data_IF_292881479758
#
_entry.id   IF_292881479758
#
_cell.length_a   1.000
_cell.length_b   1.000
_cell.length_c   1.000
_cell.angle_alpha   90.00
_cell.angle_beta   90.00
_cell.angle_gamma   90.00
#
_symmetry.space_group_name_H-M   'P 1'
#
loop_
_entity.id
_entity.type
_entity.pdbx_description
1 polymer ?
#
# COMPACT_ATOMS: atom_id res chain seq x y z
N UNK A 1 5.95 -14.77 -0.16
CA UNK A 1 5.45 -13.32 -0.31
C UNK A 1 4.87 -13.68 1.33
N UNK A 2 5.19 -13.15 2.38
CA UNK A 2 4.46 -13.17 3.41
C UNK A 2 3.39 -11.39 3.43
N UNK A 3 2.49 -11.53 4.07
CA UNK A 3 1.49 -10.57 3.96
C UNK A 3 0.81 -10.25 5.30
N UNK A 4 1.09 -9.01 5.63
CA UNK A 4 0.61 -8.66 7.75
C UNK A 4 -0.53 -7.74 7.48
N UNK A 5 -0.95 -7.82 8.92
CA UNK A 5 -2.09 -6.45 8.62
C UNK A 5 -1.27 -4.97 8.81
N UNK A 6 -1.64 -4.39 8.59
CA UNK A 6 -1.31 -3.02 8.30
C UNK A 6 -1.26 -2.43 9.78
N UNK A 7 -0.28 -1.67 10.78
CA UNK A 7 -0.23 -1.18 11.77
C UNK A 7 0.56 -1.84 12.84
N UNK A 8 1.04 -3.32 12.10
CA UNK A 8 1.36 -4.28 13.43
C UNK A 8 3.07 -4.16 12.81
N UNK A 9 3.69 -4.23 14.34
CA UNK A 9 4.81 -4.85 14.29
C UNK A 9 5.60 -6.24 13.19
N UNK A 10 6.42 -6.09 12.51
CA UNK A 10 6.49 -7.34 11.83
C UNK A 10 7.95 -7.63 11.95
N UNK A 11 8.51 -9.44 12.46
CA UNK A 11 9.64 -9.67 12.49
C UNK A 11 9.90 -10.49 11.16
N UNK A 12 11.19 -9.99 10.53
CA UNK A 12 11.48 -10.37 9.27
C UNK A 12 13.36 -11.16 9.67
N UNK A 13 12.91 -12.44 9.54
CA UNK A 13 14.23 -13.36 9.00
C UNK A 13 14.34 -13.19 8.02
N UNK A 14 15.62 -12.73 7.95
CA UNK A 14 16.81 -12.78 6.40
C UNK A 14 17.63 -13.66 6.79
N UNK A 15 17.91 -14.93 5.96
CA UNK A 15 18.95 -15.74 5.30
C UNK A 15 19.93 -14.50 4.35
N UNK A 16 21.45 -14.80 5.36
CA UNK A 16 22.41 -13.96 4.32
C UNK A 16 22.94 -15.03 3.56
N UNK A 17 22.08 -15.01 2.10
CA UNK A 17 22.46 -15.98 1.27
C UNK A 17 23.18 -15.10 -0.53
N UNK A 18 23.98 -16.04 -1.05
CA UNK A 18 23.92 -15.06 -2.09
C UNK A 18 23.38 -15.68 -3.49
N UNK A 19 22.99 -14.78 -4.60
CA UNK A 19 22.57 -15.00 -5.73
C UNK A 19 22.21 -16.70 -6.27
N UNK A 20 23.00 -17.42 -5.80
CA UNK A 20 23.11 -18.76 -5.97
C UNK A 20 22.30 -19.61 -4.65
N UNK A 21 21.90 -19.27 -3.34
CA UNK A 21 21.89 -19.67 -2.29
C UNK A 21 22.83 -20.01 -1.30
N UNK A 22 23.88 -19.68 -1.56
CA UNK A 22 24.95 -19.92 -0.75
C UNK A 22 25.06 -18.95 0.75
N UNK A 23 25.07 -19.64 2.05
CA UNK A 23 25.59 -18.33 2.71
C UNK A 23 27.02 -17.54 2.47
N UNK A 24 26.45 -15.92 2.65
CA UNK A 24 27.47 -15.72 2.84
C UNK A 24 28.58 -15.78 4.10
N UNK A 25 30.07 -15.78 3.54
CA UNK A 25 31.23 -16.23 4.76
C UNK A 25 31.91 -14.66 5.18
N UNK A 26 31.77 -14.51 6.41
CA UNK A 26 32.72 -13.23 7.24
C UNK A 26 32.48 -11.93 6.83
N UNK A 27 30.86 -12.17 7.09
CA UNK A 27 30.27 -10.83 7.41
C UNK A 27 30.80 -9.87 8.64
N UNK A 28 30.98 -8.62 7.70
CA UNK A 28 31.61 -7.78 8.83
C UNK A 28 30.67 -6.84 9.63
N UNK A 29 29.17 -6.22 8.67
CA UNK A 29 28.56 -5.40 9.41
C UNK A 29 27.65 -5.16 8.08
N UNK A 30 26.11 -5.36 8.49
CA UNK A 30 24.72 -5.17 7.51
C UNK A 30 24.12 -3.59 8.38
N UNK A 31 24.15 -3.26 7.22
CA UNK A 31 23.19 -1.72 7.29
C UNK A 31 21.96 -2.14 6.44
N UNK A 32 20.94 -1.50 6.64
CA UNK A 32 19.59 -2.23 6.51
C UNK A 32 18.70 -0.64 6.36
N UNK A 33 17.88 -0.17 5.62
CA UNK A 33 16.78 0.75 5.16
C UNK A 33 15.62 -0.40 4.85
N UNK A 34 14.65 0.83 5.33
CA UNK A 34 12.83 0.22 4.73
C UNK A 34 12.27 1.18 3.53
N UNK A 35 12.04 1.00 2.40
CA UNK A 35 11.18 1.30 1.48
C UNK A 35 9.63 0.74 1.19
N UNK A 36 9.05 1.59 0.97
CA UNK A 36 7.72 1.51 0.04
C UNK A 36 8.06 1.22 -1.37
N UNK A 37 6.63 0.45 -2.35
CA UNK A 37 6.50 0.03 -3.47
C UNK A 37 6.94 1.48 -4.70
N UNK A 38 7.17 2.37 -4.27
CA UNK A 38 7.16 3.83 -4.92
C UNK A 38 9.06 4.45 -4.55
N UNK A 39 9.46 3.56 -3.94
CA UNK A 39 10.97 3.82 -3.29
C UNK A 39 11.21 5.14 -2.54
N UNK A 40 9.78 5.22 -1.91
CA UNK A 40 10.12 6.49 -0.64
C UNK A 40 10.65 5.12 0.32
N UNK A 41 11.91 6.03 1.06
CA UNK A 41 12.28 5.81 2.34
C UNK A 41 11.41 6.18 3.63
N UNK A 42 11.20 5.05 4.31
CA UNK A 42 10.21 4.66 5.32
C UNK A 42 11.30 5.05 6.80
N UNK A 43 12.51 4.32 6.64
CA UNK A 43 13.46 4.12 7.50
C UNK A 43 15.09 4.29 6.84
N UNK A 44 15.67 5.76 7.35
CA UNK A 44 16.72 5.54 6.85
C UNK A 44 17.77 4.31 7.17
N UNK A 45 19.26 5.16 6.60
CA UNK A 45 19.81 3.66 6.77
C UNK A 45 20.30 3.51 8.56
N UNK A 46 20.14 2.01 9.32
CA UNK A 46 20.36 1.74 10.39
C UNK A 46 21.34 0.45 10.26
N UNK A 47 22.27 0.54 11.30
CA UNK A 47 23.61 -0.46 11.64
C UNK A 47 22.77 -1.58 12.13
N UNK A 48 22.44 -2.87 12.18
CA UNK A 48 22.21 -3.93 12.20
C UNK A 48 23.08 -4.54 13.61
N UNK A 49 22.46 -5.09 14.47
CA UNK A 49 23.05 -5.25 15.97
C UNK A 49 22.77 -6.70 16.27
N UNK A 50 23.43 -7.88 16.32
CA UNK A 50 22.58 -9.23 16.96
C UNK A 50 22.39 -8.85 17.78
N UNK A 51 21.00 -9.26 18.36
CA UNK A 51 20.49 -9.35 19.74
C UNK A 51 20.67 -7.87 20.77
N UNK A 52 21.66 -7.02 19.67
CA UNK A 52 21.44 -5.43 20.35
C UNK A 52 20.57 -4.35 19.53
N UNK A 53 20.49 -3.51 20.02
CA UNK A 53 19.42 -1.86 19.21
C UNK A 53 20.44 -1.76 17.84
N UNK A 54 19.66 -1.73 17.28
CA UNK A 54 20.26 -1.50 16.09
C UNK A 54 20.28 0.82 15.95
N UNK A 55 20.90 0.79 15.19
CA UNK A 55 21.42 2.40 15.21
C UNK A 55 21.36 3.26 14.08
N UNK A 56 21.11 4.29 13.86
CA UNK A 56 21.41 4.96 12.67
C UNK A 56 22.73 4.97 11.80
N UNK A 57 22.62 4.67 10.85
CA UNK A 57 24.63 5.29 9.88
C UNK A 57 24.92 6.24 10.27
N UNK A 58 26.17 6.64 10.81
CA UNK A 58 26.81 8.06 11.09
C UNK A 58 26.53 8.46 9.57
N UNK A 59 25.99 9.97 9.38
CA UNK A 59 25.84 10.87 8.42
C UNK A 59 26.86 11.47 8.43
N UNK A 60 28.34 11.47 8.03
CA UNK A 60 29.13 11.97 7.95
C UNK A 60 29.18 13.94 7.71
N UNK A 61 29.78 14.39 8.76
CA UNK A 61 29.51 15.71 8.69
C UNK A 61 29.85 16.64 7.43
N UNK A 62 28.99 17.28 6.89
CA UNK A 62 29.28 18.09 5.98
C UNK A 62 30.08 19.37 6.14
N UNK A 63 31.45 19.15 5.42
CA UNK A 63 32.59 20.11 5.72
C UNK A 63 31.74 21.50 5.62
N UNK A 64 32.43 22.48 6.56
CA UNK A 64 31.70 23.54 6.85
C UNK A 64 31.89 24.33 5.38
N UNK A 65 30.66 25.08 4.44
CA UNK A 65 31.48 25.62 3.20
C UNK A 65 32.25 26.38 3.96
N UNK A 66 33.65 27.06 2.77
CA UNK A 66 34.62 27.42 3.11
C UNK A 66 34.03 29.12 3.05
N UNK A 67 34.65 29.97 4.23
CA UNK A 67 33.68 31.39 3.83
C UNK A 67 33.94 32.26 2.65
N UNK A 68 32.81 32.13 1.72
CA UNK A 68 33.36 33.06 0.10
C UNK A 68 34.62 34.17 0.19
N UNK A 69 34.89 34.15 -0.39
CA UNK A 69 36.35 35.10 -0.45
C UNK A 69 35.48 36.22 -0.43
N UNK A 70 35.75 37.40 0.38
CA UNK A 70 35.30 38.76 0.57
C UNK A 70 35.57 39.02 -0.74
N UNK A 71 33.73 39.62 -1.04
CA UNK A 71 33.90 40.47 -2.74
C UNK A 71 35.12 41.94 -2.78
N UNK A 72 35.66 41.89 -3.84
CA UNK A 72 36.75 43.10 -3.79
C UNK A 72 36.18 44.80 -3.96
N UNK A 73 36.37 45.64 -2.73
CA UNK A 73 35.75 46.56 -2.49
C UNK A 73 35.15 47.25 -3.77
N UNK A 74 34.22 47.51 -3.64
CA UNK A 74 33.49 48.69 -4.78
C UNK A 74 33.44 49.69 -4.63
N UNK A 75 34.42 50.53 -5.89
CA UNK A 75 34.41 51.95 -5.94
C UNK A 75 33.51 52.97 -5.33
N UNK A 76 34.28 53.99 -4.20
CA UNK A 76 33.76 55.00 -3.88
C UNK A 76 32.28 55.95 -4.25
N UNK A 77 31.17 55.56 -4.48
CA UNK A 77 30.16 56.34 -4.73
C UNK A 77 29.80 57.73 -4.37
N UNK A 78 30.26 59.17 -4.19
CA UNK A 78 30.40 60.34 -3.64
C UNK A 78 28.35 60.22 -3.17
N UNK A 79 29.23 61.22 -2.00
CA UNK A 79 28.18 60.89 -0.75
C UNK A 79 27.02 62.42 -1.18
N UNK A 80 25.56 61.89 -1.07
CA UNK A 80 24.59 62.57 -1.20
C UNK A 80 24.28 62.73 1.00
N UNK A 81 24.46 63.75 1.58
CA UNK A 81 23.59 64.12 2.44
C UNK A 81 22.56 63.82 3.45
N UNK A 82 23.42 63.56 4.84
CA UNK A 82 23.04 63.93 6.08
C UNK A 82 21.34 64.23 6.44
N UNK A 83 20.57 63.49 7.32
CA UNK A 83 19.87 63.47 8.52
C UNK A 83 19.66 62.94 9.68
N UNK A 84 19.61 63.20 10.74
CA UNK A 84 20.16 63.84 12.36
C UNK A 84 19.67 62.14 12.86
N UNK A 85 20.64 62.06 13.94
CA UNK A 85 20.05 60.94 15.14
C UNK A 85 18.54 61.05 15.82
N UNK A 86 18.15 59.79 16.60
CA UNK A 86 17.41 59.85 17.60
C UNK A 86 18.17 58.58 18.53
N UNK A 87 18.24 59.17 19.97
CA UNK A 87 19.07 59.25 20.97
C UNK A 87 18.69 57.38 21.55
N UNK A 88 19.75 57.24 22.47
CA UNK A 88 19.78 56.10 22.86
C UNK A 88 19.28 55.27 24.52
N UNK A 89 19.19 54.60 24.94
CA UNK A 89 18.17 54.40 26.04
C UNK A 89 18.97 53.26 26.77
N UNK A 90 20.14 53.85 27.46
CA UNK A 90 20.55 52.58 28.50
C UNK A 90 19.93 52.12 29.42
N UNK A 91 20.28 50.76 29.85
CA UNK A 91 20.82 50.39 31.38
C UNK A 91 21.12 49.40 31.74
N UNK A 92 22.50 49.07 32.48
CA UNK A 92 22.53 48.26 33.58
C UNK A 92 22.25 47.14 34.34
N UNK A 93 22.17 46.00 34.54
CA UNK A 93 23.18 46.23 36.01
C UNK A 93 24.37 44.88 35.76
N UNK A 94 25.03 45.36 37.24
CA UNK A 94 26.78 44.27 37.69
C UNK A 94 25.82 43.55 38.57
N UNK A 95 26.42 42.64 38.85
CA UNK A 95 26.57 41.62 40.20
C UNK A 95 27.52 40.43 39.96
N UNK A 96 28.86 40.54 39.93
CA UNK A 96 30.21 40.09 41.21
C UNK A 96 29.63 38.79 41.74
N UNK A 97 30.52 38.13 41.59
CA UNK A 97 31.45 37.74 43.15
C UNK A 97 32.44 36.60 42.48
N UNK A 98 34.01 37.30 43.04
CA UNK A 98 35.26 36.20 42.73
C UNK A 98 34.92 35.24 43.98
N UNK A 99 35.77 34.25 44.12
CA UNK A 99 36.46 33.53 45.07
C UNK A 99 37.36 32.61 44.34
N UNK A 100 38.76 32.65 45.14
CA UNK A 100 40.09 32.08 45.20
C UNK A 100 40.45 31.10 45.63
N UNK A 101 41.25 30.14 45.15
CA UNK A 101 41.98 29.16 45.40
C UNK A 101 41.77 27.88 46.48
N UNK A 102 42.10 26.65 46.28
CA UNK A 102 43.22 25.95 47.16
C UNK A 102 43.83 25.44 46.11
N UNK A 103 45.63 25.38 46.37
CA UNK A 103 46.63 24.16 45.69
C UNK A 103 46.87 23.31 47.10
N UNK A 104 46.37 21.84 46.74
CA UNK A 104 47.88 21.00 47.29
C UNK A 104 48.49 19.95 46.71
N UNK A 105 49.63 19.99 45.87
CA UNK A 105 50.37 18.92 45.78
C UNK A 105 50.55 18.01 46.82
N UNK A 106 51.44 16.44 46.50
CA UNK A 106 51.94 15.79 47.34
C UNK A 106 52.43 14.85 46.22
N UNK A 107 53.54 14.26 46.47
CA UNK A 107 54.56 13.84 45.66
C UNK A 107 55.29 12.72 46.36
N UNK A 108 56.24 11.76 45.25
CA UNK A 108 56.39 10.53 46.08
C UNK A 108 55.75 9.43 46.10
N UNK A 109 56.97 8.30 45.64
CA UNK A 109 58.40 7.96 44.80
C UNK A 109 58.19 6.71 44.26
N UNK A 110 58.95 6.62 43.51
CA UNK A 110 60.48 5.52 42.96
C UNK A 110 59.67 3.92 43.06
N UNK A 111 59.36 2.92 41.98
CA UNK A 111 59.46 2.47 41.09
C UNK A 111 60.28 1.19 41.42
N UNK A 112 60.67 -0.02 40.46
CA UNK A 112 59.93 -1.76 40.93
C UNK A 112 61.06 -2.79 41.15
N UNK A 113 60.96 -3.87 41.08
CA UNK A 113 60.19 -5.07 40.11
C UNK A 113 59.32 -6.17 39.82
N UNK A 114 59.14 -6.49 38.89
CA UNK A 114 59.11 -7.98 38.60
C UNK A 114 58.76 -9.14 39.23
N UNK A 115 57.59 -9.65 39.21
CA UNK A 115 57.62 -11.37 39.01
C UNK A 115 56.03 -11.56 38.06
N UNK A 116 56.17 -12.35 37.08
CA UNK A 116 55.73 -13.37 36.01
C UNK A 116 54.74 -14.18 36.83
N UNK A 117 53.07 -14.21 36.79
CA UNK A 117 52.99 -15.22 36.30
C UNK A 117 51.44 -15.42 35.62
N UNK A 118 50.81 -16.32 35.09
CA UNK A 118 50.22 -16.43 33.16
C UNK A 118 49.15 -15.60 32.95
N UNK A 119 49.48 -15.25 32.10
CA UNK A 119 47.73 -14.79 31.22
C UNK A 119 46.78 -16.24 31.07
N UNK A 120 45.73 -16.38 31.99
CA UNK A 120 44.86 -17.27 31.33
C UNK A 120 44.40 -16.58 30.46
N UNK A 121 44.57 -17.68 29.11
CA UNK A 121 43.88 -17.79 28.05
C UNK A 121 42.29 -18.14 28.03
N UNK A 122 42.01 -16.54 28.60
CA UNK A 122 40.42 -16.27 27.71
C UNK A 122 40.11 -17.09 26.56
N UNK A 123 38.94 -17.85 26.65
CA UNK A 123 39.37 -18.33 25.00
C UNK A 123 38.55 -17.31 24.51
N UNK A 124 39.51 -17.01 23.12
CA UNK A 124 39.29 -16.13 21.76
C UNK A 124 37.82 -16.66 21.59
N UNK A 125 36.49 -15.88 21.81
CA UNK A 125 35.27 -16.23 21.38
C UNK A 125 35.80 -15.99 19.54
N UNK A 126 35.24 -17.44 18.75
CA UNK A 126 35.03 -16.87 16.93
C UNK A 126 34.00 -16.19 16.62
N UNK A 127 34.43 -15.03 16.11
CA UNK A 127 33.74 -14.19 15.46
C UNK A 127 32.44 -15.38 15.63
N UNK A 128 31.32 -14.77 15.97
CA UNK A 128 29.74 -15.66 15.54
C UNK A 128 29.62 -15.58 13.89
N UNK A 129 29.86 -15.73 13.04
CA UNK A 129 29.43 -15.59 11.64
C UNK A 129 27.94 -15.21 11.29
N UNK A 130 27.47 -14.17 11.18
CA UNK A 130 26.19 -13.76 11.32
C UNK A 130 25.57 -14.27 10.07
N UNK A 131 24.72 -15.21 9.93
CA UNK A 131 24.28 -16.22 8.88
C UNK A 131 22.64 -15.65 8.58
N UNK A 132 22.11 -14.84 9.65
CA UNK A 132 20.92 -14.66 9.29
C UNK A 132 20.70 -13.00 10.25
N UNK A 133 19.59 -12.15 9.54
CA UNK A 133 19.61 -11.16 10.43
C UNK A 133 18.10 -10.99 10.73
N UNK A 134 17.80 -10.75 11.92
CA UNK A 134 16.54 -10.31 12.45
C UNK A 134 16.18 -9.14 12.71
N UNK A 135 15.20 -8.39 11.66
CA UNK A 135 14.44 -7.22 11.85
C UNK A 135 13.44 -6.64 12.04
N UNK A 136 12.92 -6.14 13.20
CA UNK A 136 11.94 -5.62 13.58
C UNK A 136 11.28 -4.48 13.32
N UNK A 137 10.34 -4.71 12.29
CA UNK A 137 9.71 -3.35 11.57
C UNK A 137 8.78 -2.63 12.55
N UNK A 138 8.65 -1.63 12.25
CA UNK A 138 7.38 -0.94 13.98
C UNK A 138 6.12 -0.76 12.96
N UNK A 139 5.52 -0.74 13.83
CA UNK A 139 3.70 -0.85 13.64
C UNK A 139 3.30 0.80 12.63
N UNK A 140 4.26 2.14 13.23
CA UNK A 140 4.27 2.82 12.36
C UNK A 140 4.52 3.02 11.22
N UNK A 141 5.74 2.47 10.52
CA UNK A 141 6.46 2.59 9.21
C UNK A 141 5.38 1.47 8.84
N UNK A 142 5.10 0.39 9.31
CA UNK A 142 3.61 -0.30 8.55
C UNK A 142 2.61 -0.31 8.56
N UNK A 143 2.31 1.40 9.11
CA UNK A 143 1.30 1.97 8.62
C UNK A 143 0.66 2.18 6.87
N UNK A 144 -0.16 2.26 6.54
CA UNK A 144 -0.86 2.00 5.28
C UNK A 144 -1.20 3.83 4.88
N UNK A 145 -0.97 4.97 4.05
CA UNK A 145 -1.22 5.99 3.99
C UNK A 145 -2.92 5.59 3.65
N UNK A 146 -3.96 6.89 3.89
CA UNK A 146 -5.50 6.55 3.89
C UNK A 146 -5.52 6.32 2.25
N UNK A 147 -6.61 5.89 2.30
CA UNK A 147 -7.49 5.08 0.72
C UNK A 147 -6.35 3.66 0.42
N UNK A 148 -5.05 3.87 0.82
CA UNK A 148 -4.18 2.87 -0.09
C UNK A 148 -4.70 1.29 0.88
N UNK A 149 -5.18 0.98 0.31
CA UNK A 149 -5.81 -0.82 0.93
C UNK A 149 -4.50 -2.15 0.91
N UNK A 150 -3.47 -1.97 0.43
CA UNK A 150 -2.05 -2.75 -0.15
C UNK A 150 -1.08 -1.90 -0.58
N UNK A 151 0.05 -2.67 -0.09
CA UNK A 151 1.26 -2.04 -0.52
C UNK A 151 2.54 -3.37 -0.17
N UNK A 152 3.59 -2.75 -0.26
CA UNK A 152 5.07 -3.68 0.50
C UNK A 152 6.24 -3.32 0.78
N UNK A 153 6.58 -3.53 1.82
CA UNK A 153 7.59 -3.19 2.71
C UNK A 153 8.96 -3.78 1.93
N UNK A 154 10.16 -2.93 0.94
CA UNK A 154 10.99 -3.59 1.14
C UNK A 154 12.10 -3.37 1.77
N UNK A 155 12.97 -4.44 3.08
CA UNK A 155 14.25 -4.39 3.57
C UNK A 155 15.02 -4.77 2.77
N UNK A 156 16.18 -3.27 2.22
CA UNK A 156 17.51 -3.50 1.70
C UNK A 156 18.24 -3.69 2.50
N UNK A 157 19.05 -4.81 2.37
CA UNK A 157 20.32 -4.61 3.21
C UNK A 157 21.43 -4.89 2.30
N UNK A 158 22.57 -4.16 3.08
CA UNK A 158 23.91 -3.71 2.42
C UNK A 158 25.13 -4.46 3.03
N UNK A 159 24.94 -5.73 3.13
CA UNK A 159 26.19 -6.43 3.77
C UNK A 159 27.45 -6.50 3.50
N UNK A 160 28.77 -5.92 4.23
CA UNK A 160 29.63 -5.68 3.90
C UNK A 160 30.66 -6.90 4.80
N UNK A 161 31.67 -7.57 4.17
CA UNK A 161 32.16 -8.36 4.04
C UNK A 161 34.20 -8.26 5.21
N UNK A 162 34.34 -9.08 5.54
CA UNK A 162 35.22 -8.91 6.14
C UNK A 162 36.63 -8.96 4.42
N UNK A 163 36.68 -9.09 3.89
CA UNK A 163 37.06 -9.51 2.70
C UNK A 163 36.98 -7.52 2.29
N UNK A 164 36.21 -7.15 2.84
CA UNK A 164 35.42 -5.92 1.66
C UNK A 164 34.72 -6.01 1.11
N UNK A 165 34.17 -7.18 0.74
CA UNK A 165 32.67 -6.91 -0.65
C UNK A 165 31.63 -6.39 -0.02
N UNK A 166 31.21 -5.80 -0.81
CA UNK A 166 29.41 -5.19 -0.46
C UNK A 166 28.50 -6.19 -1.58
N UNK A 167 27.38 -6.40 -0.87
CA UNK A 167 26.44 -7.21 -1.05
C UNK A 167 25.18 -6.44 -1.07
N UNK A 168 24.63 -6.80 -1.89
CA UNK A 168 23.05 -6.02 -1.61
C UNK A 168 22.20 -6.68 -1.68
N UNK A 169 21.08 -7.06 -0.79
CA UNK A 169 19.94 -7.57 -0.97
C UNK A 169 18.59 -7.19 -0.22
N UNK A 170 17.77 -8.01 -0.91
CA UNK A 170 16.03 -7.53 -0.53
C UNK A 170 15.49 -8.51 0.02
N UNK A 171 14.64 -7.85 0.80
CA UNK A 171 13.64 -8.65 1.68
C UNK A 171 12.39 -8.15 0.99
N UNK A 172 11.46 -8.86 0.77
CA UNK A 172 10.08 -8.60 0.18
C UNK A 172 8.82 -8.42 0.98
N UNK A 173 7.81 -8.17 1.68
CA UNK A 173 6.83 -8.43 2.61
C UNK A 173 5.56 -7.27 2.26
N UNK A 174 4.57 -8.25 2.00
CA UNK A 174 2.80 -7.56 1.93
C UNK A 174 2.59 -6.77 3.32
N UNK A 175 1.72 -5.66 2.94
CA UNK A 175 0.90 -4.81 3.53
C UNK A 175 -0.46 -5.40 3.12
N UNK A 176 -1.74 -5.06 3.98
CA UNK A 176 -3.18 -4.75 3.49
C UNK A 176 -3.54 -4.75 4.91
N UNK A 177 -4.84 -3.95 4.83
CA UNK A 177 -5.76 -3.08 5.58
C UNK A 177 -6.61 -4.49 6.50
N UNK A 178 -6.90 -4.35 7.30
CA UNK A 178 -7.60 -5.53 8.19
C UNK A 178 -8.88 -5.72 7.23
N UNK A 179 -9.64 -5.12 6.99
CA UNK A 179 -10.88 -5.20 6.22
C UNK A 179 -10.72 -4.47 4.72
N UNK A 180 -10.16 -5.26 3.43
CA UNK A 180 -9.73 -4.39 2.58
C UNK A 180 -10.90 -3.92 1.58
N UNK A 181 -11.89 -4.77 1.88
CA UNK A 181 -13.24 -4.07 0.65
C UNK A 181 -13.92 -3.17 1.42
N UNK A 182 -13.69 -1.82 1.22
CA UNK A 182 -14.74 -0.68 1.58
C UNK A 182 -15.93 -0.79 0.78
N UNK A 183 -17.14 -0.91 1.07
CA UNK A 183 -17.98 -0.51 0.16
C UNK A 183 -18.35 1.10 0.06
N UNK A 184 -19.23 0.96 -1.38
CA UNK A 184 -18.89 1.94 -2.53
C UNK A 184 -17.48 2.62 -2.75
N UNK A 185 -16.43 2.41 -2.41
CA UNK A 185 -14.99 2.90 -2.61
C UNK A 185 -14.38 1.37 -3.81
N UNK A 186 -13.88 0.29 -3.43
CA UNK A 186 -13.33 -0.75 -4.04
C UNK A 186 -14.11 -1.72 -4.50
N UNK A 187 -15.49 -1.83 -3.61
CA UNK A 187 -16.32 -3.40 -3.21
C UNK A 187 -17.76 -2.98 -3.55
N UNK A 188 -18.46 -3.19 -3.78
CA UNK A 188 -20.00 -3.30 -3.42
C UNK A 188 -20.71 -3.77 -1.99
N UNK A 189 -19.68 -4.58 -1.78
CA UNK A 189 -20.01 -5.12 -0.34
C UNK A 189 -18.85 -5.65 0.55
N UNK A 190 -18.82 -6.02 2.03
CA UNK A 190 -17.53 -6.95 2.57
C UNK A 190 -17.34 -7.82 2.74
N UNK A 191 -16.00 -8.25 2.47
CA UNK A 191 -15.51 -10.17 3.03
C UNK A 191 -16.85 -10.45 3.59
N UNK A 192 -17.23 -10.19 4.66
CA UNK A 192 -18.61 -11.36 5.42
C UNK A 192 -19.39 -11.11 5.19
N UNK A 193 -20.32 -10.19 4.18
CA UNK A 193 -21.25 -9.73 3.57
C UNK A 193 -21.40 -10.90 1.94
N UNK A 194 -19.91 -10.60 1.38
CA UNK A 194 -19.88 -11.81 0.34
C UNK A 194 -19.79 -13.06 0.80
N UNK A 195 -19.23 -13.56 2.22
CA UNK A 195 -19.01 -14.99 2.91
C UNK A 195 -20.66 -15.46 2.93
N UNK A 196 -21.74 -14.95 3.10
CA UNK A 196 -22.86 -14.93 3.86
C UNK A 196 -24.01 -15.09 2.35
N UNK A 197 -23.60 -14.23 1.77
CA UNK A 197 -24.43 -14.05 0.06
C UNK A 197 -24.08 -15.37 -0.73
N UNK A 198 -22.56 -15.79 -0.96
CA UNK A 198 -21.96 -17.33 -0.92
C UNK A 198 -22.94 -18.28 -0.06
N UNK A 199 -23.07 -18.56 0.68
CA UNK A 199 -24.34 -19.26 1.59
C UNK A 199 -25.70 -19.33 0.76
N UNK A 200 -26.05 -18.55 0.32
CA UNK A 200 -27.15 -18.52 -0.41
C UNK A 200 -27.04 -18.29 -2.09
N UNK A 201 -26.13 -18.67 -2.24
CA UNK A 201 -25.63 -18.08 -3.79
C UNK A 201 -25.75 -19.99 -4.42
N UNK A 202 -26.30 -20.80 -5.15
CA UNK A 202 -25.45 -21.79 -5.98
C UNK A 202 -24.47 -21.60 -6.84
N UNK A 203 -23.58 -22.88 -7.38
CA UNK A 203 -23.05 -22.40 -8.50
C UNK A 203 -21.86 -22.32 -8.19
N UNK A 204 -21.43 -21.48 -7.10
CA UNK A 204 -20.23 -20.77 -6.77
C UNK A 204 -18.84 -22.30 -6.74
N UNK A 205 -18.19 -22.31 -7.53
CA UNK A 205 -17.78 -23.70 -8.12
C UNK A 205 -16.45 -23.47 -7.84
N UNK A 206 -15.89 -21.94 -7.64
CA UNK A 206 -14.19 -21.74 -7.81
C UNK A 206 -14.19 -20.90 -6.30
N UNK A 207 -15.07 -19.97 -6.00
CA UNK A 207 -15.44 -19.37 -4.40
C UNK A 207 -15.05 -20.03 -3.52
N UNK A 208 -15.28 -21.08 -2.95
CA UNK A 208 -14.71 -21.81 -2.19
C UNK A 208 -13.23 -22.51 -2.08
N UNK A 209 -12.69 -22.68 -3.49
CA UNK A 209 -11.41 -23.33 -3.55
C UNK A 209 -10.49 -22.75 -3.68
N UNK A 210 -10.74 -21.25 -3.73
CA UNK A 210 -9.65 -20.10 -3.45
C UNK A 210 -9.16 -19.51 -2.31
N UNK A 211 -8.16 -18.96 -1.76
CA UNK A 211 -7.76 -18.78 -0.65
C UNK A 211 -8.41 -17.06 -0.51
N UNK A 212 -8.34 -16.51 0.80
CA UNK A 212 -9.31 -15.30 0.93
C UNK A 212 -8.58 -14.19 0.15
N UNK A 213 -6.97 -14.51 0.02
CA UNK A 213 -6.45 -13.51 -0.55
C UNK A 213 -7.27 -12.88 -2.43
N UNK A 214 -7.31 -13.78 -3.32
CA UNK A 214 -7.78 -14.53 -4.01
C UNK A 214 -8.97 -14.26 -4.25
N UNK A 215 -9.86 -14.30 -3.28
CA UNK A 215 -11.13 -14.15 -3.22
C UNK A 215 -11.36 -12.73 -3.41
N UNK A 216 -10.80 -11.80 -2.39
CA UNK A 216 -10.68 -10.42 -2.06
C UNK A 216 -10.21 -9.65 -3.53
N UNK A 217 -9.03 -10.06 -4.05
CA UNK A 217 -9.24 -9.82 -5.36
C UNK A 217 -9.54 -9.49 -6.51
N UNK A 218 -10.70 -10.82 -6.59
CA UNK A 218 -11.64 -11.20 -7.74
C UNK A 218 -12.86 -10.31 -7.62
N UNK A 219 -13.14 -9.78 -6.28
CA UNK A 219 -14.08 -9.15 -5.68
C UNK A 219 -13.69 -7.62 -6.12
N UNK A 220 -12.47 -6.85 -6.08
CA UNK A 220 -12.26 -6.16 -6.33
C UNK A 220 -12.11 -5.89 -7.91
N UNK A 221 -12.08 -6.69 -8.85
CA UNK A 221 -11.83 -6.84 -10.18
C UNK A 221 -13.06 -6.67 -10.91
N UNK A 222 -14.10 -7.86 -9.97
CA UNK A 222 -15.52 -7.72 -10.68
C UNK A 222 -16.31 -6.57 -10.70
N UNK A 223 -15.94 -5.46 -9.49
CA UNK A 223 -16.44 -4.55 -9.05
C UNK A 223 -16.22 -3.40 -10.42
N UNK A 224 -14.80 -3.27 -10.77
CA UNK A 224 -13.80 -2.71 -12.10
C UNK A 224 -15.09 -3.39 -13.38
N UNK A 225 -15.15 -4.33 -13.73
CA UNK A 225 -15.70 -5.23 -14.78
C UNK A 225 -17.34 -4.50 -14.95
N UNK A 226 -18.11 -4.60 -13.10
CA UNK A 226 -19.22 -4.13 -13.30
C UNK A 226 -19.84 -2.54 -13.59
N UNK A 227 -18.78 -1.69 -13.05
CA UNK A 227 -18.50 -0.18 -13.80
C UNK A 227 -18.22 0.38 -14.68
N UNK A 228 -17.90 -0.61 -15.73
CA UNK A 228 -17.73 -0.50 -17.07
C UNK A 228 -19.32 -0.59 -17.41
N UNK A 229 -20.30 -1.04 -17.21
CA UNK A 229 -21.36 -1.23 -17.63
C UNK A 229 -22.48 0.24 -16.99
N UNK A 230 -23.04 0.78 -18.25
CA UNK A 230 -23.98 1.80 -17.92
C UNK A 230 -25.29 1.51 -17.47
N UNK A 231 -25.48 1.64 -16.34
CA UNK A 231 -27.43 1.55 -15.60
C UNK A 231 -28.00 2.94 -16.01
N UNK A 232 -29.30 2.21 -16.34
CA UNK A 232 -30.57 3.65 -16.77
C UNK A 232 -31.69 3.23 -15.25
N UNK A 233 -31.73 3.98 -14.90
CA UNK A 233 -33.22 3.67 -13.51
C UNK A 233 -34.55 4.10 -14.22
N UNK A 234 -34.43 5.05 -15.19
CA UNK A 234 -35.28 5.61 -16.04
C UNK A 234 -36.62 4.88 -16.15
N UNK A 235 -36.13 3.22 -16.78
CA UNK A 235 -36.89 2.62 -17.76
C UNK A 235 -37.08 1.34 -16.47
N UNK A 236 -36.80 1.40 -14.98
CA UNK A 236 -37.41 0.53 -14.15
C UNK A 236 -39.14 0.84 -13.94
N UNK A 237 -39.78 0.06 -14.51
CA UNK A 237 -41.26 0.29 -14.16
C UNK A 237 -41.15 0.26 -12.57
N UNK A 238 -41.63 0.71 -11.55
CA UNK A 238 -41.29 1.05 -10.46
C UNK A 238 -42.47 0.47 -9.78
N UNK A 239 -42.66 -1.09 -9.32
CA UNK A 239 -43.98 -1.52 -8.96
C UNK A 239 -44.86 -0.61 -7.99
N UNK A 240 -45.92 -0.48 -8.12
CA UNK A 240 -46.08 0.73 -7.57
C UNK A 240 -46.81 0.43 -6.28
N UNK A 241 -47.41 -1.35 -6.05
CA UNK A 241 -47.65 -2.08 -4.78
C UNK A 241 -46.70 -2.29 -4.05
N UNK A 242 -45.28 -2.25 -3.83
CA UNK A 242 -44.45 -2.58 -3.03
C UNK A 242 -43.62 -1.29 -2.43
N UNK A 243 -44.15 -0.40 -1.99
CA UNK A 243 -43.96 1.02 -1.60
C UNK A 243 -42.66 0.90 -0.30
N UNK A 244 -41.16 0.46 -1.06
CA UNK A 244 -40.07 1.19 0.14
C UNK A 244 -40.14 2.98 -0.65
N UNK A 245 -41.33 3.52 -1.63
CA UNK A 245 -40.98 4.85 -1.65
C UNK A 245 -42.05 5.74 -1.14
N UNK A 246 -41.59 6.83 -0.23
CA UNK A 246 -42.82 7.50 -0.12
C UNK A 246 -43.11 8.52 -1.31
N UNK A 247 -44.53 8.16 -2.08
CA UNK A 247 -45.02 9.00 -3.32
C UNK A 247 -45.59 9.97 -2.15
N UNK A 248 -45.50 10.88 -2.97
CA UNK A 248 -46.24 12.23 -3.01
C UNK A 248 -47.22 12.11 -4.11
N UNK A 249 -48.56 11.90 -3.75
CA UNK A 249 -50.03 12.30 -4.76
C UNK A 249 -50.01 12.81 -6.26
N UNK A 250 -50.77 11.62 -6.70
CA UNK A 250 -51.68 11.93 -7.62
C UNK A 250 -51.49 12.18 -9.02
N UNK A 251 -51.67 11.44 -10.23
CA UNK A 251 -52.42 12.06 -10.84
C UNK A 251 -51.82 11.95 -12.61
N UNK A 252 -50.65 11.92 -12.69
CA UNK A 252 -49.48 11.70 -14.12
C UNK A 252 -48.41 10.12 -13.71
N UNK A 253 -48.22 9.53 -14.36
CA UNK A 253 -46.87 8.92 -14.33
C UNK A 253 -45.77 9.84 -14.86
N UNK A 254 -45.36 10.14 -13.91
CA UNK A 254 -44.25 11.10 -13.41
C UNK A 254 -43.63 10.26 -12.68
N UNK A 255 -42.37 9.97 -13.74
CA UNK A 255 -40.81 9.41 -13.27
C UNK A 255 -40.72 9.95 -12.29
N UNK A 256 -40.76 9.55 -11.14
CA UNK A 256 -40.16 9.74 -9.63
C UNK A 256 -38.91 10.55 -9.84
N UNK A 257 -38.60 11.78 -10.14
CA UNK A 257 -37.22 12.68 -9.30
C UNK A 257 -36.91 11.57 -8.47
N UNK A 258 -36.24 10.75 -8.26
CA UNK A 258 -35.74 9.70 -7.48
C UNK A 258 -34.79 11.33 -7.01
N UNK A 259 -34.46 11.25 -5.32
CA UNK A 259 -33.86 13.34 -5.16
C UNK A 259 -32.65 13.30 -5.44
N UNK A 260 -31.93 14.46 -5.42
CA UNK A 260 -31.14 15.87 -6.33
C UNK A 260 -29.74 14.44 -6.97
N UNK A 261 -29.78 13.56 -6.38
CA UNK A 261 -28.31 12.67 -7.10
C UNK A 261 -28.77 12.05 -8.29
N UNK A 262 -29.93 11.94 -9.11
CA UNK A 262 -30.62 11.58 -10.05
C UNK A 262 -30.86 12.57 -10.81
N UNK A 263 -30.95 13.93 -10.04
CA UNK A 263 -31.67 15.12 -11.01
C UNK A 263 -30.43 15.65 -11.41
N UNK A 264 -29.07 15.60 -10.79
CA UNK A 264 -27.85 15.97 -11.19
C UNK A 264 -27.31 14.71 -12.54
N UNK A 265 -27.32 13.95 -12.32
CA UNK A 265 -26.59 13.07 -13.40
C UNK A 265 -27.46 12.42 -14.67
N UNK A 266 -28.55 13.30 -14.74
CA UNK A 266 -29.35 12.71 -15.74
C UNK A 266 -29.34 11.09 -15.87
N UNK A 267 -30.06 10.38 -17.01
CA UNK A 267 -30.65 8.95 -17.14
C UNK A 267 -29.89 8.01 -16.74
N UNK A 268 -28.21 8.29 -16.97
CA UNK A 268 -27.73 7.21 -16.84
C UNK A 268 -26.72 7.59 -15.47
N UNK A 269 -25.94 6.90 -14.67
CA UNK A 269 -24.94 6.81 -13.58
C UNK A 269 -24.43 5.74 -13.83
N UNK A 270 -23.05 6.43 -14.10
CA UNK A 270 -21.40 6.08 -13.50
C UNK A 270 -21.70 5.28 -12.22
N UNK A 271 -21.09 4.16 -12.15
CA UNK A 271 -20.73 3.71 -10.68
C UNK A 271 -19.73 4.41 -10.47
N UNK A 272 -18.48 4.29 -11.67
CA UNK A 272 -17.35 4.58 -10.57
C UNK A 272 -17.12 5.89 -10.00
N UNK A 273 -18.09 6.94 -11.22
CA UNK A 273 -17.97 8.73 -10.07
C UNK A 273 -18.68 8.65 -9.06
N UNK A 274 -19.10 7.80 -8.26
CA UNK A 274 -19.91 7.88 -6.84
C UNK A 274 -18.83 8.02 -5.98
N UNK A 275 -19.48 8.49 -5.01
CA UNK A 275 -18.87 9.08 -3.73
C UNK A 275 -19.47 7.40 -2.45
N UNK A 276 -18.75 7.50 -1.45
CA UNK A 276 -19.17 6.04 -0.31
C UNK A 276 -20.63 6.69 0.39
N UNK A 277 -21.16 8.00 0.14
CA UNK A 277 -22.26 8.58 0.91
C UNK A 277 -23.60 8.35 -0.18
N UNK A 278 -22.89 8.47 -1.40
CA UNK A 278 -23.71 8.28 -2.83
C UNK A 278 -24.51 7.46 -2.96
N UNK A 279 -23.38 6.69 -2.90
CA UNK A 279 -23.69 4.54 -2.91
C UNK A 279 -24.69 4.30 -1.79
N UNK A 280 -24.72 4.88 -0.65
CA UNK A 280 -25.97 4.21 0.33
C UNK A 280 -27.22 4.77 -0.08
N UNK A 281 -27.42 5.95 -0.79
CA UNK A 281 -28.46 6.53 -1.13
C UNK A 281 -29.23 5.75 -2.59
N UNK A 282 -28.77 4.69 -3.39
CA UNK A 282 -28.69 4.09 -4.00
C UNK A 282 -30.26 2.67 -3.37
N UNK A 283 -30.92 2.73 -4.23
CA UNK A 283 -32.26 1.81 -4.04
C UNK A 283 -31.98 0.35 -3.36
N UNK A 284 -32.28 -0.38 -2.47
CA UNK A 284 -31.80 -1.68 -2.05
C UNK A 284 -31.61 -2.63 -2.63
N UNK A 285 -32.92 -2.68 -3.54
CA UNK A 285 -33.22 -3.85 -4.71
C UNK A 285 -31.84 -3.67 -5.82
N UNK A 286 -31.30 -2.29 -6.16
CA UNK A 286 -30.23 -2.44 -6.56
C UNK A 286 -29.03 -2.88 -6.32
N UNK A 287 -29.01 -2.40 -5.04
CA UNK A 287 -27.33 -2.67 -4.08
C UNK A 287 -27.41 -4.49 -3.94
N UNK A 288 -28.70 -5.30 -3.91
CA UNK A 288 -28.75 -6.69 -3.45
C UNK A 288 -28.39 -7.34 -4.86
N UNK A 289 -28.81 -6.33 -6.41
CA UNK A 289 -28.20 -7.50 -7.15
C UNK A 289 -26.80 -6.50 -7.52
N UNK A 290 -26.44 -5.71 -7.15
CA UNK A 290 -24.83 -5.69 -7.82
C UNK A 290 -23.91 -6.44 -6.75
N UNK A 291 -24.52 -6.61 -5.43
CA UNK A 291 -23.51 -7.53 -4.69
C UNK A 291 -23.62 -9.26 -4.80
N UNK A 292 -24.98 -10.09 -5.59
CA UNK A 292 -25.21 -10.68 -6.17
C UNK A 292 -24.22 -10.79 -8.07
N UNK A 293 -24.09 -9.72 -8.67
CA UNK A 293 -23.12 -9.64 -9.54
C UNK A 293 -21.76 -9.48 -9.39
N UNK A 294 -21.43 -8.68 -8.32
CA UNK A 294 -19.62 -8.98 -8.17
C UNK A 294 -19.26 -10.24 -7.56
N UNK A 295 -20.28 -11.09 -6.90
CA UNK A 295 -19.69 -12.29 -6.12
C UNK A 295 -19.84 -13.56 -7.47
N UNK A 296 -20.91 -13.56 -8.14
CA UNK A 296 -21.48 -13.95 -9.15
C UNK A 296 -19.82 -13.68 -10.30
N UNK A 297 -19.32 -12.41 -11.04
CA UNK A 297 -18.38 -12.23 -11.28
C UNK A 297 -16.88 -12.70 -10.53
N UNK A 298 -16.73 -12.02 -9.86
CA UNK A 298 -15.95 -12.67 -8.85
C UNK A 298 -15.46 -14.46 -9.02
N UNK A 299 -16.45 -14.93 -8.74
CA UNK A 299 -16.46 -16.50 -9.17
C UNK A 299 -15.96 -16.89 -10.73
N UNK A 300 -15.98 -16.39 -11.54
CA UNK A 300 -15.80 -16.32 -12.77
C UNK A 300 -14.27 -15.81 -13.31
N UNK A 301 -14.24 -14.96 -12.81
CA UNK A 301 -12.80 -14.04 -12.61
C UNK A 301 -11.70 -15.30 -11.87
N UNK A 302 -12.06 -16.04 -11.46
CA UNK A 302 -11.16 -16.99 -10.48
C UNK A 302 -11.31 -18.29 -11.58
N UNK A 303 -11.82 -18.58 -12.16
CA UNK A 303 -11.59 -19.51 -13.12
C UNK A 303 -10.30 -19.05 -14.11
N UNK A 304 -9.65 -20.16 -13.78
CA UNK A 304 -7.86 -20.62 -14.90
C UNK A 304 -9.00 -21.33 -15.89
N UNK A 305 -8.40 -20.79 -17.24
CA UNK A 305 -8.51 -21.57 -18.21
C UNK A 305 -9.77 -21.67 -18.80
N UNK A 306 -10.96 -21.09 -18.93
CA UNK A 306 -12.23 -21.09 -19.47
C UNK A 306 -12.11 -21.65 -20.61
N UNK A 307 -12.69 -21.96 -21.14
CA UNK A 307 -13.21 -22.28 -22.68
C UNK A 307 -13.45 -20.91 -23.19
N UNK A 308 -14.04 -20.58 -22.91
CA UNK A 308 -14.82 -18.80 -23.29
C UNK A 308 -13.03 -18.02 -23.48
N UNK A 309 -12.28 -18.22 -22.55
CA UNK A 309 -11.10 -17.70 -22.91
C UNK A 309 -10.25 -17.90 -23.87
N UNK A 310 -10.37 -18.88 -23.94
CA UNK A 310 -9.47 -19.97 -25.33
C UNK A 310 -10.25 -19.51 -26.50
N UNK A 311 -11.35 -19.56 -27.12
CA UNK A 311 -12.02 -19.35 -27.50
C UNK A 311 -11.68 -17.52 -28.15
N UNK A 312 -11.78 -16.64 -26.90
CA UNK A 312 -10.87 -15.62 -27.43
C UNK A 312 -9.86 -15.08 -27.74
N UNK A 313 -8.81 -15.72 -27.45
CA UNK A 313 -7.56 -16.24 -27.98
C UNK A 313 -7.63 -16.46 -29.55
N UNK A 314 -8.91 -17.68 -29.74
CA UNK A 314 -9.09 -17.90 -31.21
C UNK A 314 -8.99 -19.61 -31.45
N UNK A 315 -9.09 -19.94 -30.31
CA UNK A 315 -9.20 -21.57 -30.19
C UNK A 315 -10.44 -21.88 -30.96
N UNK A 316 -10.42 -22.48 -31.86
CA UNK A 316 -11.77 -23.04 -33.27
C UNK A 316 -11.47 -24.80 -32.91
N UNK A 317 -10.39 -25.20 -32.61
CA UNK A 317 -9.87 -26.41 -32.81
C UNK A 317 -8.77 -27.03 -31.10
N UNK A 318 -9.84 -27.95 -30.69
CA UNK A 318 -9.09 -28.43 -29.65
C UNK A 318 -9.10 -29.94 -29.77
N UNK A 319 -7.69 -30.60 -28.87
CA UNK A 319 -7.60 -32.13 -29.40
C UNK A 319 -7.45 -32.63 -27.86
N UNK A 320 -7.96 -33.13 -27.35
CA UNK A 320 -8.07 -33.52 -26.01
C UNK A 320 -7.88 -35.21 -25.86
N UNK A 321 -6.52 -35.84 -25.76
CA UNK A 321 -6.08 -36.85 -25.86
C UNK A 321 -6.71 -37.63 -27.24
N UNK A 322 -7.46 -38.12 -27.79
CA UNK A 322 -8.24 -38.81 -29.08
C UNK A 322 -9.45 -38.09 -29.54
N UNK A 323 -10.04 -37.16 -28.60
CA UNK A 323 -11.18 -36.34 -28.99
C UNK A 323 -10.50 -35.14 -29.70
N UNK A 324 -11.19 -34.75 -30.78
CA UNK A 324 -11.29 -33.74 -31.23
C UNK A 324 -12.39 -32.90 -31.15
N UNK A 325 -12.53 -31.47 -30.61
CA UNK A 325 -14.00 -31.14 -30.36
C UNK A 325 -14.06 -29.93 -31.35
N UNK A 326 -14.27 -29.76 -32.06
CA UNK A 326 -14.46 -28.18 -32.92
C UNK A 326 -14.97 -27.02 -32.46
N UNK A 327 -14.86 -26.04 -32.33
CA UNK A 327 -16.15 -24.85 -31.82
C UNK A 327 -16.02 -23.79 -33.34
N UNK A 328 -17.29 -23.34 -32.79
CA UNK A 328 -17.90 -22.45 -34.41
C UNK A 328 -16.60 -21.41 -33.92
N UNK A 329 -16.91 -21.10 -35.55
CA UNK A 329 -16.17 -19.77 -36.28
C UNK A 329 -16.43 -18.15 -35.81
N UNK A 330 -17.50 -18.07 -35.30
CA UNK A 330 -17.96 -16.92 -34.71
C UNK A 330 -17.77 -16.68 -33.23
N UNK A 331 -17.03 -15.63 -32.57
CA UNK A 331 -16.48 -15.48 -31.49
C UNK A 331 -17.52 -15.00 -30.63
N UNK A 332 -17.67 -15.79 -29.04
CA UNK A 332 -18.60 -15.02 -28.33
C UNK A 332 -18.48 -13.48 -28.32
N UNK A 333 -19.84 -13.03 -28.07
CA UNK A 333 -19.69 -11.55 -27.96
C UNK A 333 -19.54 -11.53 -26.30
N UNK A 334 -18.63 -10.32 -26.66
CA UNK A 334 -17.82 -10.01 -25.30
C UNK A 334 -18.62 -9.00 -24.84
N UNK A 335 -18.69 -9.83 -23.24
CA UNK A 335 -19.56 -8.60 -22.37
C UNK A 335 -18.34 -8.43 -21.32
N UNK A 336 -18.60 -6.90 -20.65
CA UNK A 336 -17.58 -6.58 -19.45
C UNK A 336 -17.65 -7.26 -18.64
N UNK A 337 -18.71 -8.18 -18.48
CA UNK A 337 -19.05 -9.19 -17.08
C UNK A 337 -19.46 -10.49 -17.72
N UNK A 338 -19.34 -11.82 -16.80
CA UNK A 338 -19.81 -13.00 -17.13
C UNK A 338 -21.45 -12.92 -17.46
N UNK A 339 -21.83 -13.62 -17.97
CA UNK A 339 -23.01 -14.09 -18.13
C UNK A 339 -24.18 -13.97 -17.35
N UNK A 340 -23.55 -14.73 -16.11
CA UNK A 340 -24.22 -14.76 -15.12
C UNK A 340 -24.61 -13.51 -14.27
N UNK A 341 -23.09 -12.60 -13.81
CA UNK A 341 -23.35 -11.06 -12.78
C UNK A 341 -24.03 -10.58 -14.54
N UNK A 342 -24.16 -10.42 -15.66
CA UNK A 342 -25.14 -9.67 -16.26
C UNK A 342 -26.23 -10.33 -15.94
N UNK A 343 -27.25 -11.39 -15.34
CA UNK A 343 -28.27 -11.86 -15.72
C UNK A 343 -29.23 -11.03 -14.32
N UNK A 344 -28.13 -10.85 -13.20
CA UNK A 344 -28.19 -9.96 -12.35
C UNK A 344 -28.93 -8.38 -12.19
N UNK A 345 -27.93 -7.87 -13.08
CA UNK A 345 -28.08 -6.12 -13.61
C UNK A 345 -29.37 -6.16 -14.38
N UNK A 346 -29.57 -7.03 -15.75
CA UNK A 346 -29.65 -6.75 -17.19
C UNK A 346 -31.91 -6.22 -16.78
N UNK A 347 -32.01 -5.55 -15.42
CA UNK A 347 -33.01 -4.84 -15.48
C UNK A 347 -32.88 -3.21 -15.24
N UNK A 348 -31.82 -2.91 -14.72
CA UNK A 348 -30.88 -2.09 -14.63
C UNK A 348 -30.42 -1.47 -15.86
N UNK A 349 -29.86 -1.86 -16.36
CA UNK A 349 -28.54 -1.87 -17.90
C UNK A 349 -29.39 -0.74 -18.73
N UNK A 350 -28.67 -0.57 -19.46
CA UNK A 350 -29.36 0.83 -20.62
C UNK A 350 -29.62 -0.13 -22.01
N UNK A 351 -30.47 -0.45 -21.93
CA UNK A 351 -30.71 -1.15 -23.05
C UNK A 351 -30.37 -0.17 -24.49
N UNK A 352 -29.70 -0.21 -25.57
CA UNK A 352 -29.36 0.75 -26.46
C UNK A 352 -30.57 0.95 -27.02
N UNK A 353 -30.83 2.37 -27.56
CA UNK A 353 -31.94 2.40 -28.74
C UNK A 353 -32.44 1.42 -29.77
N UNK A 354 -33.22 0.60 -29.75
CA UNK A 354 -33.38 -0.75 -30.59
C UNK A 354 -33.65 0.07 -32.12
N UNK A 355 -32.58 -0.17 -32.64
CA UNK A 355 -32.31 0.28 -34.25
C UNK A 355 -33.55 0.03 -34.81
N UNK A 356 -34.38 0.83 -35.08
CA UNK A 356 -35.71 0.93 -36.21
C UNK A 356 -35.03 0.01 -37.03
N UNK A 357 -34.78 -0.56 -37.70
CA UNK A 357 -35.20 -1.20 -39.73
C UNK A 357 -36.17 -0.10 -39.96
N UNK A 358 -35.75 1.07 -40.24
CA UNK A 358 -36.34 2.05 -41.47
C UNK A 358 -36.63 1.56 -42.41
#
# INVERSE_FOLDING_TARGET
>A
MNVYISGNTVESVIALEDDAGNPIVGVKSVVYRIIDSENNELLGPMIYVPDGEDYPEPVEPVEPEEPEEPEEPTEPTEPEESTEPEEPSEDISAQSDEVEVDETEDAGDEEPPLEDEPTEDEPVEEPEDISEVVILTDGEINTLAEEVCRDIRIICLKVTTESGGVLNLEYVYGLTVADPLVVGVNSFMTYRQAQRLAMDMSKLSNWDLMPQSQRISALMEAKAHICRLNFNFGTVQLDMSKQDYVVQAAGKPRSVKVGDIFGVYGDSVKLEDLEPEDFEKLPQKFKDALMKAQLAEADDVLTVDSIADRRRQGLILETIGEVKQMFSSVLPAQTAVSSRAMSYLARYLSTGKKLGRS
#
